data_IF_123508097292
#
_entry.id   IF_123508097292
#
_cell.length_a   1.000
_cell.length_b   1.000
_cell.length_c   1.000
_cell.angle_alpha   90.00
_cell.angle_beta   90.00
_cell.angle_gamma   90.00
#
_symmetry.space_group_name_H-M   'P 1'
#
loop_
_entity.id
_entity.type
_entity.pdbx_description
1 polymer ?
#
# COMPACT_ATOMS: atom_id res chain seq x y z
N UNK A 1 -1.15 8.82 0.65
CA UNK A 1 -0.56 7.62 1.66
C UNK A 1 -0.54 6.35 0.59
N UNK A 2 0.81 6.01 0.78
CA UNK A 2 1.12 4.76 -0.21
C UNK A 2 -0.10 3.36 0.24
N UNK A 3 -0.48 3.07 -1.15
CA UNK A 3 -1.20 1.74 -1.02
C UNK A 3 -0.33 0.54 -0.86
N UNK A 4 -1.22 -0.51 -2.06
CA UNK A 4 -0.23 -1.52 -2.54
C UNK A 4 0.60 -1.50 -3.51
N UNK A 5 0.34 -0.83 -4.29
CA UNK A 5 1.52 -0.44 -5.79
C UNK A 5 2.71 0.18 -5.32
N UNK A 6 2.32 1.73 -4.58
CA UNK A 6 3.55 2.35 -3.87
C UNK A 6 4.70 1.28 -2.87
N UNK A 7 3.90 0.52 -2.00
CA UNK A 7 4.59 -0.31 -1.40
C UNK A 7 5.85 -1.41 -2.28
N UNK A 8 4.60 -1.99 -2.92
CA UNK A 8 5.23 -2.89 -4.13
C UNK A 8 6.56 -2.05 -5.08
N UNK A 9 6.16 -0.96 -5.38
CA UNK A 9 7.21 -0.37 -6.12
C UNK A 9 8.09 0.21 -5.45
N UNK A 10 8.46 0.55 -4.23
CA UNK A 10 9.24 0.91 -3.15
C UNK A 10 10.10 -0.44 -2.84
N UNK A 11 9.50 -1.65 -2.97
CA UNK A 11 10.19 -3.35 -2.27
C UNK A 11 11.11 -3.59 -3.26
N UNK A 12 10.77 -3.08 -5.15
CA UNK A 12 11.23 -3.65 -5.98
C UNK A 12 12.57 -2.84 -6.08
N UNK A 13 12.41 -1.56 -5.90
CA UNK A 13 13.94 -0.13 -5.78
C UNK A 13 14.45 -0.71 -5.06
N UNK A 14 14.61 -1.14 -3.62
CA UNK A 14 15.10 -1.35 -2.87
C UNK A 14 16.09 -2.89 -2.49
N UNK A 15 15.39 -3.49 -3.07
CA UNK A 15 15.65 -5.17 -3.77
C UNK A 15 16.70 -5.67 -4.00
N UNK A 16 17.27 -4.87 -4.83
CA UNK A 16 18.89 -4.81 -5.26
C UNK A 16 19.98 -4.67 -4.65
N UNK A 17 19.90 -3.48 -3.64
CA UNK A 17 20.54 -2.79 -2.75
C UNK A 17 20.81 -3.79 -1.71
N UNK A 18 19.55 -4.30 -1.14
CA UNK A 18 19.50 -5.09 0.13
C UNK A 18 19.67 -6.78 0.53
N UNK A 19 19.22 -7.42 -0.82
CA UNK A 19 19.14 -8.88 -1.00
C UNK A 19 21.06 -9.20 -1.26
N UNK A 20 20.79 -10.22 -0.34
CA UNK A 20 22.28 -10.78 -0.28
C UNK A 20 23.29 -9.49 0.89
N UNK A 21 22.93 -8.95 0.90
CA UNK A 21 24.20 -7.90 1.87
C UNK A 21 23.67 -8.25 3.15
N UNK A 22 24.93 -7.52 3.79
CA UNK A 22 25.13 -7.32 5.69
C UNK A 22 24.47 -6.35 6.14
N UNK A 23 23.46 -6.50 6.97
CA UNK A 23 22.96 -5.56 8.14
C UNK A 23 24.46 -5.58 9.21
N UNK A 24 25.30 -4.07 8.75
CA UNK A 24 26.19 -3.81 9.86
C UNK A 24 25.93 -2.91 11.26
N UNK A 25 24.45 -2.53 10.90
CA UNK A 25 23.91 -1.73 12.01
C UNK A 25 22.82 -1.09 11.62
N UNK A 26 21.89 -0.95 12.21
CA UNK A 26 20.75 -0.45 11.99
C UNK A 26 20.72 0.97 13.38
N UNK A 27 20.63 2.44 12.63
CA UNK A 27 20.30 3.55 13.74
C UNK A 27 18.85 3.89 13.58
N UNK A 28 18.56 4.14 14.79
CA UNK A 28 17.23 4.23 15.36
C UNK A 28 17.21 5.89 15.48
N UNK A 29 17.08 6.82 15.33
CA UNK A 29 17.09 8.31 15.48
C UNK A 29 15.54 8.97 15.98
N UNK A 30 14.28 8.03 15.58
CA UNK A 30 13.11 8.32 15.64
C UNK A 30 12.92 7.40 17.16
N UNK A 31 12.22 6.84 18.15
CA UNK A 31 12.33 5.49 18.14
C UNK A 31 10.36 5.86 18.74
N UNK A 32 9.43 6.61 18.45
CA UNK A 32 8.46 6.78 18.65
C UNK A 32 7.94 7.20 16.87
N UNK A 33 7.30 6.36 16.76
CA UNK A 33 6.41 6.32 15.20
C UNK A 33 5.15 6.08 15.54
N UNK A 34 4.31 5.64 14.52
CA UNK A 34 2.70 5.02 14.90
C UNK A 34 2.53 4.56 16.48
N UNK A 35 3.76 3.40 16.03
CA UNK A 35 4.28 2.52 17.08
C UNK A 35 6.02 2.78 17.46
N UNK A 36 6.16 2.10 18.72
CA UNK A 36 7.24 2.26 18.98
C UNK A 36 7.95 1.59 18.29
N UNK A 37 9.64 2.05 17.58
CA UNK A 37 10.14 1.12 17.21
C UNK A 37 10.89 0.10 17.51
N UNK A 38 10.35 -1.36 17.30
CA UNK A 38 11.14 -2.40 18.14
C UNK A 38 12.73 -2.14 18.41
N UNK A 39 12.76 -2.21 19.66
CA UNK A 39 14.09 -2.41 20.53
C UNK A 39 15.27 -3.50 19.60
N UNK A 40 14.62 -4.67 19.34
CA UNK A 40 15.51 -5.89 18.25
C UNK A 40 16.22 -5.31 17.11
N UNK A 41 15.58 -4.33 16.45
CA UNK A 41 16.25 -3.72 15.11
C UNK A 41 17.39 -2.81 15.72
N UNK A 42 17.78 -2.39 16.91
CA UNK A 42 19.37 -1.64 17.19
C UNK A 42 19.98 -2.61 17.49
N UNK A 43 19.90 -3.98 17.78
CA UNK A 43 20.75 -5.02 18.18
C UNK A 43 21.12 -5.62 17.10
N UNK A 44 20.39 -5.44 16.13
CA UNK A 44 20.81 -6.00 14.51
C UNK A 44 22.82 -5.91 14.14
N UNK A 45 23.35 -6.53 14.23
CA UNK A 45 24.69 -6.41 13.99
C UNK A 45 25.46 -7.42 12.73
N UNK A 46 25.74 -7.71 12.18
CA UNK A 46 26.30 -8.30 10.99
C UNK A 46 25.58 -9.60 10.85
N UNK A 47 24.72 -9.49 10.23
CA UNK A 47 23.01 -10.15 10.29
C UNK A 47 23.10 -9.91 8.83
N UNK A 48 22.93 -10.90 8.06
CA UNK A 48 22.16 -11.04 6.49
C UNK A 48 21.17 -11.00 6.23
N UNK A 49 21.07 -10.27 4.91
CA UNK A 49 19.77 -9.76 4.54
C UNK A 49 19.17 -11.24 3.45
N UNK A 50 18.10 -12.01 3.73
CA UNK A 50 18.61 -13.12 2.85
C UNK A 50 17.04 -12.83 1.43
N UNK A 51 16.02 -12.03 2.09
CA UNK A 51 15.67 -11.47 0.47
C UNK A 51 14.55 -10.63 0.71
N UNK A 52 13.51 -9.97 0.08
CA UNK A 52 12.67 -9.20 0.47
C UNK A 52 11.15 -9.46 0.06
N UNK A 53 10.19 -8.97 0.47
CA UNK A 53 8.91 -9.66 0.67
C UNK A 53 7.90 -8.51 0.84
N UNK A 54 6.61 -8.56 0.32
CA UNK A 54 5.59 -7.57 1.14
C UNK A 54 4.46 -8.39 1.02
N UNK A 55 3.88 -7.98 2.56
CA UNK A 55 2.49 -8.48 2.82
C UNK A 55 1.46 -7.30 2.99
N UNK A 56 0.49 -7.29 2.49
CA UNK A 56 -0.27 -5.75 2.50
C UNK A 56 0.26 -4.98 1.98
N UNK A 57 0.47 -3.48 2.78
CA UNK A 57 1.23 -2.41 2.66
C UNK A 57 2.18 -2.56 3.76
N UNK A 58 3.03 -3.43 3.76
CA UNK A 58 4.14 -3.61 4.57
C UNK A 58 4.96 -4.57 3.69
N UNK A 59 6.44 -3.72 3.66
CA UNK A 59 7.51 -4.00 3.42
C UNK A 59 8.10 -5.27 3.97
N UNK A 60 8.87 -6.30 4.44
CA UNK A 60 9.02 -7.31 4.92
C UNK A 60 10.73 -7.58 4.73
N UNK A 61 11.53 -7.06 5.31
CA UNK A 61 12.87 -7.82 5.21
C UNK A 61 13.21 -8.91 6.15
N UNK A 62 13.48 -9.97 5.07
CA UNK A 62 13.95 -11.58 5.79
C UNK A 62 14.93 -11.48 6.19
N UNK A 63 15.46 -12.14 6.96
CA UNK A 63 17.00 -11.94 7.88
C UNK A 63 17.03 -13.23 8.06
N UNK A 64 18.47 -13.71 8.77
CA UNK A 64 18.67 -14.57 9.16
C UNK A 64 18.16 -14.70 10.56
N UNK A 65 17.88 -14.00 11.21
CA UNK A 65 17.91 -14.19 12.67
C UNK A 65 15.98 -13.70 12.80
N UNK A 66 15.04 -13.54 11.75
CA UNK A 66 13.89 -13.07 11.76
C UNK A 66 13.71 -12.10 10.86
N UNK A 67 12.62 -11.13 11.02
CA UNK A 67 12.14 -10.28 10.13
C UNK A 67 11.84 -8.61 10.72
N UNK A 68 12.32 -8.06 9.95
CA UNK A 68 11.96 -6.66 9.75
C UNK A 68 10.76 -6.11 9.09
N UNK A 69 9.85 -5.53 9.76
CA UNK A 69 8.82 -4.89 9.20
C UNK A 69 8.34 -3.52 9.20
N UNK A 70 8.64 -2.87 7.99
CA UNK A 70 8.05 -1.67 7.75
C UNK A 70 6.77 -1.11 7.12
N UNK A 71 6.08 -0.37 7.64
CA UNK A 71 5.35 0.37 7.11
C UNK A 71 5.50 1.87 6.96
N UNK A 72 5.09 2.26 5.59
CA UNK A 72 5.54 3.60 4.82
C UNK A 72 4.53 4.94 6.10
N UNK A 73 3.39 4.24 6.34
CA UNK A 73 2.14 5.55 6.77
C UNK A 73 1.79 6.08 5.75
N UNK A 74 1.48 7.31 6.19
CA UNK A 74 0.73 8.10 4.75
C UNK A 74 1.83 9.14 3.87
N UNK A 75 3.13 9.26 4.59
CA UNK A 75 4.52 10.45 3.94
C UNK A 75 5.33 9.42 4.12
N UNK A 76 5.69 8.11 4.21
CA UNK A 76 6.83 7.55 4.52
C UNK A 76 7.24 7.02 3.68
N UNK A 77 8.93 7.12 3.27
CA UNK A 77 9.58 6.58 1.98
C UNK A 77 10.84 6.18 2.54
N UNK A 78 11.07 5.58 1.90
CA UNK A 78 12.37 4.56 1.55
C UNK A 78 13.25 4.81 0.53
N UNK A 79 14.67 5.36 0.80
CA UNK A 79 16.02 5.37 -0.56
C UNK A 79 16.98 4.98 0.06
N UNK A 80 17.50 4.51 -1.13
CA UNK A 80 19.22 3.79 -1.12
C UNK A 80 20.03 4.86 -0.86
N UNK A 81 21.07 4.92 -0.41
CA UNK A 81 22.25 6.21 -0.32
C UNK A 81 23.37 5.92 0.26
N UNK A 82 24.37 6.42 -0.10
CA UNK A 82 25.84 5.98 0.40
C UNK A 82 25.96 6.65 1.93
N UNK A 83 26.83 5.84 2.96
CA UNK A 83 26.76 6.01 4.00
C UNK A 83 27.19 7.33 4.20
N UNK A 84 27.49 8.14 3.70
CA UNK A 84 28.26 9.70 3.93
C UNK A 84 26.61 10.65 3.71
N UNK A 85 26.15 10.29 3.43
CA UNK A 85 25.03 11.02 2.88
C UNK A 85 24.05 12.29 3.89
N UNK A 86 24.05 12.79 4.22
CA UNK A 86 23.66 14.16 4.88
C UNK A 86 22.30 13.65 5.41
N UNK A 87 21.91 14.07 6.82
CA UNK A 87 20.60 13.49 7.21
C UNK A 87 19.85 14.35 7.16
N UNK A 88 18.58 14.35 6.64
CA UNK A 88 17.74 15.20 6.72
C UNK A 88 16.77 15.49 8.36
N UNK A 89 15.80 16.26 8.48
CA UNK A 89 15.12 16.47 9.86
C UNK A 89 14.23 15.49 10.18
N UNK A 90 13.93 14.51 8.93
CA UNK A 90 12.51 13.43 8.74
C UNK A 90 13.17 12.03 8.68
N UNK A 91 14.74 12.46 9.15
CA UNK A 91 15.12 10.70 8.53
C UNK A 91 15.19 10.03 9.47
N UNK A 92 14.41 9.01 10.18
CA UNK A 92 14.32 8.37 11.47
C UNK A 92 14.93 7.11 11.69
N UNK A 93 15.60 6.28 10.44
CA UNK A 93 15.77 5.02 10.87
C UNK A 93 16.51 4.92 9.60
N UNK A 94 18.27 4.48 9.79
CA UNK A 94 19.10 3.70 8.37
C UNK A 94 19.53 2.29 8.60
N UNK A 95 19.45 1.52 7.52
CA UNK A 95 20.02 0.60 7.78
C UNK A 95 21.03 0.17 7.41
N UNK A 96 22.23 0.24 8.25
CA UNK A 96 23.78 0.33 7.13
C UNK A 96 24.38 -0.94 6.87
N UNK A 97 24.26 -1.08 5.39
CA UNK A 97 25.22 -2.09 5.05
C UNK A 97 26.42 -2.69 4.20
N UNK A 98 26.90 -3.76 4.44
CA UNK A 98 28.50 -3.67 4.09
C UNK A 98 28.80 -3.11 2.96
N UNK A 99 27.85 -2.96 1.72
CA UNK A 99 27.80 -2.46 0.28
C UNK A 99 28.51 -1.24 0.57
N UNK A 100 28.72 -0.31 1.51
CA UNK A 100 28.84 1.36 1.26
C UNK A 100 27.97 2.11 1.11
N UNK A 101 26.64 1.51 1.34
CA UNK A 101 25.08 1.97 1.06
C UNK A 101 24.06 1.65 2.36
N UNK A 102 23.29 2.83 2.62
CA UNK A 102 22.25 2.21 3.34
C UNK A 102 21.04 2.72 2.84
N UNK A 103 19.97 1.78 3.33
CA UNK A 103 18.46 1.69 3.10
C UNK A 103 18.18 3.46 4.42
N UNK A 104 17.80 4.42 3.85
CA UNK A 104 16.92 5.34 4.70
C UNK A 104 15.57 5.86 4.62
N UNK A 105 14.83 5.63 5.75
CA UNK A 105 13.52 5.92 6.24
C UNK A 105 13.55 7.17 6.49
N UNK A 106 12.60 8.09 5.94
CA UNK A 106 12.00 9.40 5.76
C UNK A 106 10.69 9.10 6.09
N UNK A 107 9.76 10.21 6.90
CA UNK A 107 8.38 10.22 7.47
C UNK A 107 8.36 11.38 7.89
N UNK A 108 8.35 12.78 7.49
CA UNK A 108 7.32 14.04 7.79
C UNK A 108 6.71 13.96 9.32
N UNK A 109 5.56 12.71 9.01
CA UNK A 109 4.67 12.91 9.73
C UNK A 109 4.20 11.80 10.80
N UNK A 110 5.41 11.18 10.33
CA UNK A 110 5.41 9.86 11.69
C UNK A 110 4.64 8.42 11.88
N UNK A 111 3.82 8.54 10.78
CA UNK A 111 2.97 7.39 10.86
C UNK A 111 3.39 5.85 10.37
N UNK A 112 4.50 5.61 9.88
CA UNK A 112 4.91 4.60 9.76
C UNK A 112 4.99 4.25 11.08
N UNK A 113 5.86 2.94 10.84
CA UNK A 113 6.03 1.86 11.57
C UNK A 113 7.08 0.78 11.46
N UNK A 114 8.15 0.66 11.90
CA UNK A 114 9.33 -0.20 11.78
C UNK A 114 9.42 -0.92 13.28
N UNK A 115 9.38 -2.67 12.91
CA UNK A 115 8.97 -3.99 13.75
C UNK A 115 9.87 -4.56 13.46
N UNK A 116 9.46 -5.56 14.92
CA UNK A 116 10.53 -6.82 14.50
C UNK A 116 9.61 -8.05 15.06
N UNK A 117 9.60 -9.34 13.97
CA UNK A 117 9.21 -10.86 14.88
C UNK A 117 10.02 -11.81 14.12
N UNK A 118 10.54 -13.02 15.39
CA UNK A 118 10.62 -13.96 14.74
C UNK A 118 10.37 -14.86 13.62
N UNK A 119 8.84 -14.78 13.61
CA UNK A 119 8.40 -15.58 13.41
C UNK A 119 6.71 -14.75 12.68
N UNK A 120 6.89 -14.95 10.86
CA UNK A 120 5.95 -14.25 10.44
C UNK A 120 4.84 -14.15 10.26
N UNK A 121 4.56 -16.03 10.49
CA UNK A 121 2.74 -16.24 10.73
C UNK A 121 2.39 -16.27 11.87
N UNK A 122 3.12 -15.99 13.27
CA UNK A 122 2.70 -15.56 14.30
C UNK A 122 2.10 -13.90 14.53
N UNK A 123 2.65 -13.05 13.20
CA UNK A 123 3.04 -11.44 13.93
C UNK A 123 1.58 -11.04 14.08
N UNK A 124 1.10 -10.93 15.11
CA UNK A 124 0.11 -10.19 15.36
C UNK A 124 -0.61 -9.24 14.48
N UNK A 125 -0.15 -8.22 13.50
CA UNK A 125 -0.57 -7.69 12.86
C UNK A 125 -1.15 -7.93 11.32
N UNK A 126 -0.65 -9.44 11.25
CA UNK A 126 -1.16 -10.47 10.08
C UNK A 126 -2.29 -11.24 10.27
N UNK A 127 -2.14 -11.87 11.14
CA UNK A 127 -3.35 -12.69 11.60
C UNK A 127 -4.61 -12.47 11.31
N UNK A 128 -5.17 -11.42 10.98
CA UNK A 128 -6.53 -11.09 10.62
C UNK A 128 -6.47 -10.23 9.10
N UNK A 129 -5.56 -10.47 8.56
CA UNK A 129 -5.53 -9.55 6.86
C UNK A 129 -6.09 -10.77 5.74
N UNK A 130 -6.92 -10.38 5.23
CA UNK A 130 -7.49 -10.81 4.08
C UNK A 130 -6.24 -11.20 3.15
N UNK A 131 -7.02 -12.10 1.85
CA UNK A 131 -5.76 -12.04 0.72
C UNK A 131 -5.40 -10.90 0.04
N UNK A 132 -4.05 -11.58 -0.87
CA UNK A 132 -3.16 -10.60 -1.51
C UNK A 132 -4.31 -10.39 -2.31
N UNK A 133 -4.44 -9.22 -3.35
CA UNK A 133 -5.47 -8.98 -4.05
C UNK A 133 -5.15 -9.60 -5.76
N UNK A 134 -3.95 -9.99 -5.44
CA UNK A 134 -3.18 -10.29 -7.05
C UNK A 134 -3.05 -11.70 -6.93
N UNK A 135 -3.34 -12.55 -5.74
CA UNK A 135 -3.17 -13.91 -5.55
C UNK A 135 -4.69 -14.71 -6.22
N UNK A 136 -4.46 -15.88 -6.57
CA UNK A 136 -5.93 -16.39 -6.86
C UNK A 136 -6.64 -16.82 -5.31
N UNK A 137 -6.35 -16.64 -4.27
CA UNK A 137 -7.17 -16.47 -3.38
C UNK A 137 -8.26 -15.16 -3.16
N UNK A 138 -7.55 -14.34 -3.78
CA UNK A 138 -8.97 -13.30 -4.08
C UNK A 138 -9.78 -13.31 -5.18
N UNK A 139 -10.60 -14.39 -5.18
CA UNK A 139 -11.30 -14.42 -6.08
C UNK A 139 -13.11 -14.20 -6.56
N UNK A 140 -14.06 -14.33 -7.47
CA UNK A 140 -15.36 -14.22 -6.90
C UNK A 140 -15.84 -14.73 -6.12
N UNK A 141 -15.75 -15.70 -6.16
CA UNK A 141 -16.50 -16.62 -4.87
C UNK A 141 -16.26 -16.42 -3.57
N UNK A 142 -14.73 -16.26 -3.42
CA UNK A 142 -14.45 -15.67 -2.30
C UNK A 142 -15.19 -14.33 -1.69
N UNK A 143 -14.97 -13.12 -2.97
CA UNK A 143 -15.85 -12.02 -2.71
C UNK A 143 -16.81 -11.92 -2.44
N UNK A 144 -18.09 -13.15 -3.11
CA UNK A 144 -19.40 -12.90 -2.98
C UNK A 144 -19.56 -13.43 -1.96
N UNK A 145 -18.65 -14.70 -1.04
CA UNK A 145 -19.43 -15.12 0.31
C UNK A 145 -19.02 -14.06 1.07
N UNK A 146 -17.54 -13.50 0.77
CA UNK A 146 -17.22 -12.46 1.90
C UNK A 146 -18.47 -11.56 2.43
N UNK A 147 -18.93 -11.06 0.94
CA UNK A 147 -19.97 -10.00 1.34
C UNK A 147 -21.43 -10.08 1.51
N UNK A 148 -21.49 -11.04 1.74
CA UNK A 148 -22.77 -11.62 2.16
C UNK A 148 -23.10 -11.07 3.55
N UNK A 149 -24.39 -10.62 4.11
CA UNK A 149 -25.03 -9.80 5.00
C UNK A 149 -23.87 -8.39 5.78
N UNK A 150 -22.76 -8.24 4.71
CA UNK A 150 -22.80 -7.42 4.99
C UNK A 150 -23.24 -5.78 4.70
N UNK A 151 -23.57 -4.79 5.48
CA UNK A 151 -24.45 -3.36 5.33
C UNK A 151 -23.36 -2.42 5.32
N UNK A 152 -22.04 -2.97 4.89
CA UNK A 152 -21.47 -1.27 4.98
C UNK A 152 -21.13 -1.19 3.46
N UNK A 153 -21.21 -0.04 3.24
CA UNK A 153 -20.92 0.63 1.72
C UNK A 153 -19.70 -0.21 1.02
N UNK A 154 -19.80 -0.10 -0.07
CA UNK A 154 -19.07 -1.22 -0.78
C UNK A 154 -17.64 -0.74 -0.91
N UNK A 155 -17.61 0.59 -1.22
CA UNK A 155 -16.30 1.50 -1.07
C UNK A 155 -15.50 0.69 0.06
N UNK A 156 -15.83 1.09 1.49
CA UNK A 156 -15.63 0.33 2.77
C UNK A 156 -14.99 -0.69 2.66
N UNK A 157 -15.93 -1.69 2.28
CA UNK A 157 -15.92 -3.21 2.17
C UNK A 157 -14.34 -3.34 1.60
N UNK A 158 -14.32 -2.98 0.31
CA UNK A 158 -13.54 -3.18 -0.16
C UNK A 158 -11.86 -2.47 0.03
N UNK A 159 -11.99 -1.91 1.07
CA UNK A 159 -10.84 -1.17 2.05
C UNK A 159 -10.78 -1.91 3.47
N UNK A 160 -11.37 -2.79 4.02
CA UNK A 160 -11.08 -3.39 4.81
C UNK A 160 -10.38 -4.16 4.59
N UNK A 161 -8.81 -4.43 5.41
CA UNK A 161 -7.74 -5.37 5.36
C UNK A 161 -7.99 -6.70 5.47
N UNK A 162 -9.46 -6.78 6.32
CA UNK A 162 -9.85 -8.36 6.41
C UNK A 162 -10.86 -9.04 5.19
N UNK A 163 -11.33 -8.30 4.58
CA UNK A 163 -11.75 -8.68 3.19
C UNK A 163 -10.67 -8.80 1.62
N UNK A 164 -9.42 -7.80 1.36
CA UNK A 164 -8.60 -8.09 0.94
C UNK A 164 -8.04 -6.76 1.12
N UNK A 165 -6.29 -6.88 1.07
CA UNK A 165 -4.98 -6.26 1.69
C UNK A 165 -5.14 -5.36 0.67
N UNK A 166 -4.65 -3.80 1.23
CA UNK A 166 -3.69 -2.95 0.08
C UNK A 166 -4.44 -2.06 -0.80
N UNK A 167 -5.66 -2.69 -0.85
CA UNK A 167 -6.79 -1.37 -1.26
C UNK A 167 -6.65 -0.39 -0.77
N UNK A 168 -7.11 0.77 -1.09
CA UNK A 168 -7.01 1.89 -0.37
C UNK A 168 -7.87 2.73 -1.13
N UNK A 169 -7.85 4.25 -0.81
CA UNK A 169 -8.39 5.52 -1.07
C UNK A 169 -8.74 5.57 -2.98
N UNK A 170 -7.48 5.30 -3.22
CA UNK A 170 -7.35 5.78 -4.75
C UNK A 170 -7.90 4.58 -5.96
N UNK A 171 -7.28 3.24 -5.46
CA UNK A 171 -7.38 2.26 -6.41
C UNK A 171 -8.72 1.27 -5.80
N UNK A 172 -9.66 1.93 -4.64
CA UNK A 172 -11.09 1.45 -4.83
C UNK A 172 -11.91 2.37 -5.70
N UNK A 173 -11.89 3.80 -5.53
CA UNK A 173 -12.61 4.99 -6.09
C UNK A 173 -12.45 4.48 -7.99
N UNK A 174 -10.95 4.23 -8.45
CA UNK A 174 -10.59 3.47 -9.54
C UNK A 174 -11.38 2.98 -10.04
N UNK A 175 -11.53 1.62 -9.08
CA UNK A 175 -12.03 0.11 -9.88
C UNK A 175 -13.28 -0.06 -9.74
N UNK A 176 -14.42 0.85 -8.61
CA UNK A 176 -15.52 0.99 -8.83
C UNK A 176 -15.99 1.73 -10.09
N UNK A 177 -15.24 2.68 -10.32
CA UNK A 177 -15.98 3.57 -11.44
C UNK A 177 -15.94 2.95 -12.94
N UNK A 178 -14.45 1.88 -13.05
CA UNK A 178 -14.59 1.09 -14.39
C UNK A 178 -15.57 -0.09 -13.92
N UNK A 179 -16.24 -0.51 -12.70
CA UNK A 179 -17.15 -1.79 -12.82
C UNK A 179 -18.33 -0.84 -13.03
N UNK A 180 -18.73 0.42 -12.81
CA UNK A 180 -20.33 1.22 -13.32
C UNK A 180 -20.84 0.81 -11.25
N UNK A 181 -20.02 0.24 -10.75
CA UNK A 181 -20.72 0.36 -9.15
C UNK A 181 -20.34 1.99 -8.03
N UNK A 182 -21.78 2.21 -7.84
CA UNK A 182 -21.33 3.06 -6.83
C UNK A 182 -21.05 2.71 -5.15
N UNK A 183 -20.24 3.88 -4.80
CA UNK A 183 -19.33 3.59 -3.79
C UNK A 183 -20.12 3.19 -2.60
N UNK A 184 -21.30 3.89 -2.66
CA UNK A 184 -22.74 3.37 -1.85
C UNK A 184 -22.96 2.20 -1.42
N UNK A 185 -22.87 1.70 -2.53
CA UNK A 185 -23.93 0.27 -2.84
C UNK A 185 -23.60 -0.35 -1.84
N UNK A 186 -24.44 -1.28 -1.02
CA UNK A 186 -24.27 -2.04 -0.05
C UNK A 186 -23.52 -3.23 -0.38
N UNK A 187 -22.51 -3.80 0.25
CA UNK A 187 -21.93 -5.06 -0.25
C UNK A 187 -22.47 -6.50 -0.76
N UNK A 188 -23.68 -6.39 0.46
CA UNK A 188 -24.70 -7.48 0.49
C UNK A 188 -25.17 -7.34 -0.89
N UNK A 189 -25.18 -6.48 -1.41
CA UNK A 189 -26.47 -6.33 -2.67
C UNK A 189 -25.53 -6.82 -3.99
N UNK A 190 -24.20 -6.99 -3.90
CA UNK A 190 -23.38 -7.67 -4.88
C UNK A 190 -23.72 -8.59 -6.00
N UNK A 191 -24.05 -9.17 -6.66
CA UNK A 191 -24.00 -10.06 -7.72
C UNK A 191 -23.02 -11.01 -8.02
N UNK A 192 -23.13 -12.18 -8.25
CA UNK A 192 -22.06 -12.63 -8.72
C UNK A 192 -21.35 -12.48 -9.85
N UNK A 193 -21.60 -11.76 -10.99
CA UNK A 193 -21.21 -11.43 -12.29
C UNK A 193 -20.40 -9.76 -11.65
N UNK A 194 -21.04 -9.69 -11.19
CA UNK A 194 -20.49 -8.09 -10.29
C UNK A 194 -19.41 -8.27 -9.98
N UNK A 195 -18.94 -9.83 -8.29
CA UNK A 195 -17.99 -9.94 -8.09
C UNK A 195 -16.93 -10.28 -9.21
N UNK A 196 -17.13 -10.77 -9.98
CA UNK A 196 -16.08 -11.25 -10.96
C UNK A 196 -15.50 -10.02 -11.64
N UNK A 197 -16.63 -9.48 -11.94
CA UNK A 197 -15.79 -8.12 -12.92
C UNK A 197 -15.00 -7.54 -12.10
N UNK A 198 -15.43 -6.84 -10.90
CA UNK A 198 -14.88 -6.43 -9.45
C UNK A 198 -13.31 -7.20 -9.06
N UNK A 199 -12.97 -8.14 -9.27
CA UNK A 199 -11.63 -9.02 -9.18
C UNK A 199 -11.14 -8.91 -10.12
N UNK A 200 -11.50 -8.84 -11.17
CA UNK A 200 -10.55 -8.56 -12.46
C UNK A 200 -10.10 -7.24 -12.79
N UNK A 201 -10.87 -6.65 -12.21
CA UNK A 201 -10.97 -4.71 -12.47
C UNK A 201 -10.22 -4.13 -11.47
N UNK A 202 -9.95 -4.87 -9.65
CA UNK A 202 -9.06 -4.88 -8.72
C UNK A 202 -7.61 -5.23 -9.44
N UNK A 203 -7.55 -6.57 -9.93
CA UNK A 203 -6.47 -6.81 -10.47
C UNK A 203 -5.53 -6.06 -11.25
N UNK A 204 -6.21 -6.05 -12.88
CA UNK A 204 -5.60 -5.36 -13.28
C UNK A 204 -5.35 -3.85 -13.09
N UNK A 205 -6.47 -2.90 -12.60
CA UNK A 205 -5.86 -1.87 -12.03
C UNK A 205 -4.18 -1.18 -11.25
N UNK A 206 -4.48 -2.56 -10.09
CA UNK A 206 -3.49 -2.93 -9.39
C UNK A 206 -2.05 -3.23 -9.44
N UNK A 207 -2.37 -3.98 -10.77
CA UNK A 207 -1.25 -4.32 -11.87
C UNK A 207 -0.46 -3.40 -12.52
N UNK A 208 -1.50 -2.79 -13.29
CA UNK A 208 -0.80 -1.63 -13.93
C UNK A 208 -0.42 -0.20 -13.24
N UNK A 209 -0.98 -0.22 -12.39
CA UNK A 209 -0.35 0.65 -11.13
C UNK A 209 1.11 0.18 -10.99
N UNK A 210 1.47 -0.76 -10.55
CA UNK A 210 2.58 -1.11 -10.52
C UNK A 210 3.74 -1.25 -11.49
N UNK A 211 3.13 -1.43 -12.66
CA UNK A 211 3.87 -1.54 -14.11
C UNK A 211 4.07 0.38 -14.64
N UNK A 212 3.55 1.07 -13.57
CA UNK A 212 3.97 2.83 -13.42
C UNK A 212 4.62 3.08 -12.38
N UNK A 213 4.67 2.55 -11.58
CA UNK A 213 5.10 2.63 -10.53
C UNK A 213 4.25 3.81 -9.23
N UNK A 214 3.49 3.47 -9.28
CA UNK A 214 2.62 3.92 -8.36
C UNK A 214 1.84 5.31 -9.37
N UNK A 215 1.27 5.90 -7.93
CA UNK A 215 0.73 7.17 -7.61
C UNK A 215 1.63 8.14 -7.06
N UNK A 216 2.27 9.32 -7.86
CA UNK A 216 2.82 10.41 -6.91
C UNK A 216 1.82 11.06 -6.76
N UNK A 217 1.25 10.95 -5.28
CA UNK A 217 0.57 12.19 -4.57
C UNK A 217 1.65 12.49 -3.83
N UNK A 218 1.77 14.15 -3.61
CA UNK A 218 2.50 14.95 -2.89
C UNK A 218 3.82 14.46 -2.21
N UNK A 219 3.55 13.51 -1.42
CA UNK A 219 4.21 12.75 -0.34
C UNK A 219 5.46 10.97 -0.95
N UNK A 220 4.99 10.86 -2.07
CA UNK A 220 5.35 9.44 -2.40
C UNK A 220 6.36 9.98 -3.78
N UNK A 221 7.99 9.29 -3.42
CA UNK A 221 8.50 9.11 -4.64
C UNK A 221 9.15 8.05 -4.61
N UNK A 222 9.69 7.29 -6.00
CA UNK A 222 10.03 5.97 -6.02
C UNK A 222 11.75 6.24 -4.78
N UNK A 223 12.32 4.58 -4.66
CA UNK A 223 13.65 5.42 -3.67
C UNK A 223 14.71 5.45 -4.67
N UNK A 224 14.09 5.71 -5.80
CA UNK A 224 15.63 6.72 -6.76
C UNK A 224 15.11 8.14 -6.85
N UNK A 225 14.05 8.49 -6.16
CA UNK A 225 13.63 10.02 -6.39
C UNK A 225 12.89 10.49 -7.57
N UNK A 226 12.17 9.50 -8.64
CA UNK A 226 11.48 9.53 -9.78
C UNK A 226 10.19 9.53 -8.94
N UNK A 227 9.25 10.47 -9.74
CA UNK A 227 7.95 10.26 -9.03
C UNK A 227 6.88 9.28 -9.92
N UNK A 228 5.78 8.63 -9.41
CA UNK A 228 5.00 7.47 -10.03
C UNK A 228 4.14 7.98 -10.94
N UNK A 229 3.90 7.41 -12.52
CA UNK A 229 2.90 7.82 -13.33
C UNK A 229 1.88 7.70 -13.55
N UNK A 230 1.44 7.22 -12.89
CA UNK A 230 -0.10 6.69 -12.66
C UNK A 230 -1.32 7.56 -11.97
N UNK A 231 -0.25 8.98 -11.07
CA UNK A 231 -1.27 9.80 -11.34
C UNK A 231 -2.15 9.97 -12.18
N UNK A 232 -1.34 10.36 -13.64
CA UNK A 232 -2.24 10.72 -15.17
C UNK A 232 -2.81 9.62 -15.39
N UNK A 233 -3.11 8.44 -14.79
CA UNK A 233 -4.13 7.71 -15.63
C UNK A 233 -5.22 7.59 -14.77
N UNK A 234 -5.30 8.56 -13.52
CA UNK A 234 -6.31 8.47 -12.55
C UNK A 234 -7.74 9.18 -13.75
N UNK A 235 -9.03 8.39 -13.64
CA UNK A 235 -10.38 8.45 -13.84
C UNK A 235 -10.97 9.16 -13.09
N UNK A 236 -10.76 9.42 -12.13
CA UNK A 236 -12.43 9.76 -10.95
C UNK A 236 -11.34 10.12 -9.97
N UNK A 237 -10.75 9.33 -8.74
CA UNK A 237 -9.49 10.08 -8.22
C UNK A 237 -9.37 11.71 -8.10
N UNK A 238 -9.46 12.53 -7.45
CA UNK A 238 -9.19 13.04 -7.40
C UNK A 238 -9.69 14.66 -8.76
N UNK A 239 -10.28 14.11 -9.46
CA UNK A 239 -10.96 15.01 -10.22
C UNK A 239 -12.72 15.24 -10.56
N UNK A 240 -12.68 15.58 -8.90
CA UNK A 240 -14.60 16.35 -8.86
C UNK A 240 -14.54 17.77 -10.00
N UNK A 241 -15.75 17.57 -10.73
CA UNK A 241 -15.63 18.53 -11.69
C UNK A 241 -15.44 18.99 -12.69
N UNK A 242 -14.52 17.74 -12.96
CA UNK A 242 -14.24 17.32 -14.60
C UNK A 242 -14.57 16.81 -15.09
N UNK A 243 -15.04 16.55 -16.38
CA UNK A 243 -15.80 15.20 -17.27
C UNK A 243 -15.48 14.39 -17.29
N UNK A 244 -16.46 13.08 -16.77
CA UNK A 244 -16.30 11.50 -16.23
C UNK A 244 -15.50 11.58 -17.99
N UNK A 245 -14.72 10.36 -18.19
CA UNK A 245 -13.90 10.19 -19.51
C UNK A 245 -14.76 9.41 -20.55
N UNK A 246 -15.90 8.74 -19.91
CA UNK A 246 -16.72 8.06 -20.18
C UNK A 246 -18.26 8.55 -20.57
N UNK A 247 -18.95 9.19 -20.33
CA UNK A 247 -20.03 10.21 -20.59
C UNK A 247 -20.10 11.66 -20.14
N UNK A 248 -19.10 12.22 -19.69
CA UNK A 248 -18.84 13.31 -20.21
C UNK A 248 -19.51 14.02 -18.92
N UNK A 249 -20.52 13.61 -18.10
CA UNK A 249 -20.78 13.78 -17.28
C UNK A 249 -20.10 14.38 -15.91
N UNK A 250 -20.02 15.58 -15.54
CA UNK A 250 -19.16 16.01 -14.00
C UNK A 250 -19.44 14.90 -12.87
N UNK A 251 -17.32 14.47 -12.42
CA UNK A 251 -17.33 13.82 -11.39
C UNK A 251 -17.51 14.56 -10.22
N UNK A 252 -18.48 13.70 -9.53
CA UNK A 252 -18.60 14.33 -7.96
C UNK A 252 -17.92 13.90 -6.96
N UNK A 253 -17.95 14.32 -5.89
CA UNK A 253 -17.84 13.12 -4.79
C UNK A 253 -18.59 13.46 -3.62
N UNK A 254 -18.75 12.27 -2.67
CA UNK A 254 -18.97 12.54 -1.16
C UNK A 254 -18.37 11.95 -0.04
N UNK A 255 -18.50 11.84 1.22
CA UNK A 255 -17.66 11.45 1.98
C UNK A 255 -18.27 10.25 2.74
N UNK A 256 -17.22 9.58 2.43
CA UNK A 256 -17.51 7.79 3.25
C UNK A 256 -16.46 7.20 4.30
N UNK A 257 -16.76 7.41 5.33
CA UNK A 257 -15.66 6.87 6.35
C UNK A 257 -14.89 8.11 6.48
N UNK A 258 -15.06 9.44 6.84
CA UNK A 258 -14.43 10.37 6.31
C UNK A 258 -13.49 10.20 5.61
N UNK A 259 -13.33 10.41 4.33
CA UNK A 259 -12.96 10.19 3.42
C UNK A 259 -13.54 10.77 2.16
N UNK A 260 -12.86 10.87 1.19
CA UNK A 260 -13.65 11.68 -0.51
C UNK A 260 -13.79 10.48 -0.71
N UNK A 261 -14.45 10.15 -1.34
CA UNK A 261 -14.76 9.52 -2.64
C UNK A 261 -15.72 10.21 -3.77
N UNK A 262 -14.75 9.66 -4.74
CA UNK A 262 -15.03 9.90 -5.81
C UNK A 262 -16.07 9.55 -7.47
N UNK A 263 -16.94 9.52 -8.11
CA UNK A 263 -17.21 8.70 -8.73
C UNK A 263 -18.89 10.19 -10.14
N UNK A 264 -18.94 8.65 -10.95
CA UNK A 264 -19.52 9.60 -11.77
C UNK A 264 -21.09 9.48 -11.70
N UNK A 265 -22.29 10.29 -11.48
CA UNK A 265 -23.48 9.74 -11.21
C UNK A 265 -24.19 9.24 -12.34
N UNK A 266 -23.59 9.75 -13.40
CA UNK A 266 -24.00 8.86 -14.45
C UNK A 266 -23.72 7.38 -14.74
N UNK A 267 -22.48 6.97 -14.82
CA UNK A 267 -21.87 5.67 -14.77
C UNK A 267 -22.61 4.52 -14.04
N UNK A 268 -21.99 5.25 -12.56
CA UNK A 268 -22.32 4.39 -11.24
C UNK A 268 -23.70 5.14 -10.48
N UNK A 269 -24.69 4.30 -11.43
CA UNK A 269 -25.86 4.65 -10.26
C UNK A 269 -26.16 4.18 -9.23
N UNK A 270 -26.72 4.53 -8.02
CA UNK A 270 -27.13 3.73 -6.72
C UNK A 270 -27.91 3.16 -7.10
N UNK A 271 -27.78 1.86 -6.75
CA UNK A 271 -28.90 0.43 -7.36
C UNK A 271 -29.54 0.31 -5.95
#
# INVERSE_FOLDING_TARGET
MPELPEVETALRGVSPYLKDYVIEKIEVRQPKLRWAVSPELATLHQVKILDLSRRAKYLIIHTEQGYIIGHLGMSGTVRIVPHDSPIDKHDHLDIVLNNGRLLRYNDPRRFGAWLWTEKLDEFHLFLKLGPEPLSEEFNADYLFKKSRKKTTALKTFLMDNAVVVGVGHIYANESLFLCGLHPLKLAANLTRKQCERLVETIKSVLAKAIERGGTTLKDFLQPDGRPGYFAQELLVYGNKGKPCPTCGTKIENLIIGQRNSFYCPTCQKKG
#
